data_IF_498135248580
#
_entry.id   IF_498135248580
#
_cell.length_a   1.000
_cell.length_b   1.000
_cell.length_c   1.000
_cell.angle_alpha   90.00
_cell.angle_beta   90.00
_cell.angle_gamma   90.00
#
_symmetry.space_group_name_H-M   'P 1'
#
loop_
_entity.id
_entity.type
_entity.pdbx_description
1 polymer ?
#
# COMPACT_ATOMS: atom_id res chain seq x y z
N UNK A 1 -2.15 12.08 -24.38
CA UNK A 1 -1.44 11.21 -25.03
C UNK A 1 -1.84 9.83 -24.01
N UNK A 2 -2.12 8.99 -25.24
CA UNK A 2 -2.73 7.24 -24.92
C UNK A 2 -1.20 6.59 -24.78
N UNK A 3 -0.57 6.32 -23.73
CA UNK A 3 0.36 5.39 -23.70
C UNK A 3 0.30 4.11 -24.17
N UNK A 4 1.12 3.99 -25.20
CA UNK A 4 1.09 2.37 -25.50
C UNK A 4 1.31 1.27 -24.82
N UNK A 5 -0.05 0.49 -24.78
CA UNK A 5 -0.32 -1.14 -23.87
C UNK A 5 1.51 -1.65 -23.61
N UNK A 6 1.75 -2.51 -24.86
CA UNK A 6 3.06 -2.99 -25.19
C UNK A 6 4.40 -2.34 -24.76
N UNK A 7 4.40 -0.85 -24.49
CA UNK A 7 5.39 -0.28 -23.87
C UNK A 7 5.29 -0.14 -22.31
N UNK A 8 4.04 -0.05 -21.82
CA UNK A 8 3.74 -0.09 -20.50
C UNK A 8 4.11 -1.62 -19.81
N UNK A 9 3.29 -2.52 -20.47
CA UNK A 9 3.29 -4.08 -20.18
C UNK A 9 4.74 -4.24 -20.17
N UNK A 10 5.74 -4.18 -20.69
CA UNK A 10 7.50 -3.95 -21.28
C UNK A 10 7.93 -3.18 -20.04
N UNK A 11 7.59 -2.41 -19.55
CA UNK A 11 8.11 -1.52 -18.30
C UNK A 11 7.90 -2.52 -17.05
N UNK A 12 6.77 -2.66 -16.64
CA UNK A 12 6.20 -3.73 -15.91
C UNK A 12 6.79 -4.72 -15.52
N UNK A 13 7.24 -5.44 -16.87
CA UNK A 13 8.19 -6.64 -16.81
C UNK A 13 9.60 -6.46 -16.68
N UNK A 14 10.29 -5.35 -16.70
CA UNK A 14 11.41 -4.71 -16.00
C UNK A 14 11.88 -4.45 -15.37
N UNK A 15 10.46 -4.05 -14.33
CA UNK A 15 10.24 -3.75 -13.04
C UNK A 15 10.29 -5.10 -12.32
N UNK A 16 9.36 -6.10 -12.44
CA UNK A 16 9.18 -7.08 -11.62
C UNK A 16 10.58 -7.89 -11.88
N UNK A 17 11.66 -8.36 -12.89
CA UNK A 17 12.65 -8.86 -13.25
C UNK A 17 13.27 -8.48 -12.83
N UNK A 18 13.54 -7.01 -12.14
CA UNK A 18 14.54 -6.70 -11.25
C UNK A 18 14.53 -6.52 -10.06
N UNK A 19 12.94 -6.27 -9.99
CA UNK A 19 13.14 -6.97 -8.60
C UNK A 19 13.06 -8.38 -8.11
N UNK A 20 13.02 -9.58 -8.96
CA UNK A 20 13.27 -10.58 -8.63
C UNK A 20 14.57 -10.84 -8.33
N UNK A 21 15.20 -9.82 -9.06
CA UNK A 21 16.65 -10.07 -9.27
C UNK A 21 17.48 -9.90 -7.92
N UNK A 22 16.68 -8.65 -7.37
CA UNK A 22 17.43 -7.98 -6.02
C UNK A 22 17.12 -9.05 -5.05
N UNK A 23 15.67 -9.27 -4.96
CA UNK A 23 15.34 -10.46 -3.81
C UNK A 23 16.48 -11.76 -3.56
N UNK A 24 16.54 -12.40 -4.77
CA UNK A 24 18.09 -13.24 -4.41
C UNK A 24 19.08 -12.99 -4.35
N UNK A 25 19.58 -11.68 -4.57
CA UNK A 25 20.90 -10.90 -4.01
C UNK A 25 20.42 -10.41 -2.38
N UNK A 26 19.35 -10.35 -1.90
CA UNK A 26 18.86 -10.11 -0.35
C UNK A 26 19.05 -11.51 0.16
N UNK A 27 18.56 -12.79 -0.35
CA UNK A 27 18.99 -14.27 0.12
C UNK A 27 20.35 -14.75 0.36
N UNK A 28 20.75 -14.11 -0.50
CA UNK A 28 22.33 -14.53 -0.48
C UNK A 28 23.04 -13.07 0.66
N UNK A 29 23.01 -12.22 0.81
CA UNK A 29 23.04 -11.20 1.82
C UNK A 29 22.54 -11.55 3.27
N UNK A 30 21.65 -12.12 3.68
CA UNK A 30 21.54 -13.15 5.04
C UNK A 30 22.92 -14.73 5.41
N UNK A 31 23.05 -14.93 4.06
CA UNK A 31 24.67 -15.59 3.90
C UNK A 31 25.62 -15.09 4.86
N UNK A 32 25.58 -13.64 4.12
CA UNK A 32 26.81 -12.64 4.42
C UNK A 32 26.76 -12.50 6.15
N UNK A 33 25.30 -12.16 6.88
CA UNK A 33 24.83 -11.74 8.09
C UNK A 33 25.75 -12.74 8.76
N UNK A 34 24.78 -14.40 9.13
CA UNK A 34 25.47 -15.33 9.04
C UNK A 34 27.21 -15.57 9.25
N UNK A 35 27.72 -15.18 8.52
CA UNK A 35 29.55 -15.65 8.57
C UNK A 35 29.69 -14.63 8.90
N UNK A 36 29.44 -13.42 9.22
CA UNK A 36 29.62 -12.24 10.54
C UNK A 36 29.48 -12.22 12.05
N UNK A 37 28.17 -13.10 12.14
CA UNK A 37 27.95 -13.61 13.28
C UNK A 37 29.06 -14.76 13.91
N UNK A 38 29.28 -15.23 13.13
CA UNK A 38 30.77 -16.54 13.27
C UNK A 38 31.85 -15.52 13.23
N UNK A 39 32.27 -14.76 13.05
CA UNK A 39 33.24 -13.70 12.89
C UNK A 39 33.05 -13.03 14.05
N UNK A 40 32.38 -12.99 14.42
CA UNK A 40 31.78 -12.34 16.07
C UNK A 40 32.09 -13.25 17.03
N UNK A 41 31.47 -14.26 16.99
CA UNK A 41 31.55 -15.41 17.95
C UNK A 41 32.84 -16.32 18.28
N UNK A 42 34.28 -15.82 17.20
CA UNK A 42 35.40 -16.49 16.79
C UNK A 42 36.29 -15.43 17.73
N UNK A 43 35.97 -13.85 17.27
CA UNK A 43 36.42 -12.68 18.27
C UNK A 43 36.18 -12.77 19.35
N UNK A 44 34.90 -13.14 19.96
CA UNK A 44 34.62 -13.25 21.11
C UNK A 44 35.34 -14.28 22.14
N UNK A 45 35.19 -15.37 21.55
CA UNK A 45 36.30 -16.44 21.94
C UNK A 45 37.56 -16.57 22.32
N UNK A 46 38.53 -15.96 20.94
CA UNK A 46 39.85 -15.55 20.91
C UNK A 46 39.98 -14.32 21.95
N UNK A 47 39.01 -13.07 22.14
CA UNK A 47 39.36 -12.27 23.19
C UNK A 47 38.78 -12.78 24.43
N UNK A 48 37.75 -13.84 25.13
CA UNK A 48 38.02 -14.45 26.51
C UNK A 48 39.49 -15.53 26.64
N UNK A 49 39.76 -16.19 25.22
CA UNK A 49 40.80 -17.16 25.63
C UNK A 49 42.31 -16.13 26.02
N UNK A 50 42.30 -14.80 25.27
CA UNK A 50 43.34 -13.81 25.46
C UNK A 50 43.84 -13.02 26.68
N UNK A 51 42.21 -13.00 27.17
CA UNK A 51 42.70 -12.14 28.51
C UNK A 51 43.09 -12.80 29.50
N UNK A 52 43.61 -13.85 29.58
CA UNK A 52 44.03 -14.83 30.56
C UNK A 52 45.29 -14.80 31.13
N UNK A 53 46.08 -14.39 29.75
CA UNK A 53 47.57 -14.39 30.20
C UNK A 53 48.46 -13.62 29.33
N UNK A 54 49.79 -12.74 29.91
CA UNK A 54 49.96 -11.64 29.11
C UNK A 54 50.75 -11.93 27.88
N UNK A 55 51.18 -13.34 28.27
CA UNK A 55 51.81 -13.98 26.80
C UNK A 55 51.03 -14.62 25.92
N UNK A 56 50.14 -15.00 25.99
CA UNK A 56 48.83 -15.06 25.17
C UNK A 56 48.45 -13.60 24.14
N UNK A 57 48.22 -12.22 24.76
CA UNK A 57 48.45 -11.25 24.17
C UNK A 57 49.52 -11.03 23.16
N UNK A 58 50.95 -11.55 23.95
CA UNK A 58 51.70 -11.23 22.65
C UNK A 58 51.85 -11.72 21.82
N UNK A 59 51.33 -13.03 21.92
CA UNK A 59 51.65 -14.28 20.85
C UNK A 59 50.47 -13.55 19.77
N UNK A 60 48.93 -13.70 20.07
CA UNK A 60 47.81 -12.88 18.98
C UNK A 60 48.83 -11.56 18.26
N UNK A 61 49.34 -10.80 19.02
CA UNK A 61 49.39 -9.40 18.76
C UNK A 61 50.41 -9.47 17.52
N UNK A 62 51.45 -10.75 17.97
CA UNK A 62 52.22 -11.16 16.66
C UNK A 62 51.83 -11.55 15.85
N UNK A 63 50.73 -12.79 15.67
CA UNK A 63 50.37 -13.58 14.50
C UNK A 63 49.09 -12.16 13.65
N UNK A 64 48.61 -11.47 14.64
CA UNK A 64 48.23 -10.62 13.57
C UNK A 64 48.70 -9.31 12.72
N UNK A 65 50.07 -9.21 12.84
CA UNK A 65 51.19 -8.56 12.06
C UNK A 65 51.39 -9.09 11.38
N UNK A 66 51.18 -10.16 10.83
CA UNK A 66 51.93 -11.26 9.82
C UNK A 66 50.59 -11.76 9.34
N UNK A 67 49.41 -11.05 9.48
CA UNK A 67 47.79 -11.45 8.66
C UNK A 67 47.79 -10.75 8.08
N UNK A 68 46.54 -10.61 7.16
CA UNK A 68 45.98 -9.87 6.56
C UNK A 68 44.64 -9.61 7.00
N UNK A 69 44.49 -9.94 8.33
CA UNK A 69 43.15 -9.94 9.00
C UNK A 69 42.71 -8.49 8.97
N UNK A 70 43.24 -7.33 9.50
CA UNK A 70 43.02 -5.50 10.18
C UNK A 70 42.44 -5.85 8.57
N UNK A 71 43.29 -5.48 7.65
CA UNK A 71 43.01 -5.00 6.24
C UNK A 71 41.98 -5.44 5.57
N UNK A 72 41.30 -6.81 5.53
CA UNK A 72 40.44 -7.62 5.18
C UNK A 72 38.92 -7.07 5.82
N UNK A 73 39.11 -6.86 6.98
CA UNK A 73 38.08 -6.51 8.32
C UNK A 73 38.10 -4.77 7.73
N UNK A 74 38.54 -4.08 7.56
CA UNK A 74 38.92 -2.80 6.93
C UNK A 74 37.97 -2.57 5.94
N UNK A 75 38.61 -3.28 4.93
CA UNK A 75 37.65 -3.40 3.43
C UNK A 75 36.67 -3.53 3.54
N UNK A 76 35.97 -4.67 4.34
CA UNK A 76 34.78 -5.28 4.32
C UNK A 76 33.91 -4.35 4.91
N UNK A 77 34.36 -3.63 6.25
CA UNK A 77 34.00 -2.67 6.89
C UNK A 77 33.29 -1.33 6.02
N UNK A 78 34.33 -1.52 5.07
CA UNK A 78 33.61 0.08 4.28
C UNK A 78 32.86 -0.08 3.31
N UNK A 79 32.56 -1.32 2.47
CA UNK A 79 32.22 -1.99 1.63
C UNK A 79 30.41 -2.14 2.21
N UNK A 80 30.60 -2.63 3.58
CA UNK A 80 29.39 -2.56 4.60
C UNK A 80 28.79 -1.20 4.51
N UNK A 81 29.69 0.25 5.12
CA UNK A 81 28.96 1.08 5.06
C UNK A 81 28.62 1.75 3.90
N UNK A 82 29.06 1.58 2.59
CA UNK A 82 28.83 2.16 1.36
C UNK A 82 27.59 1.90 1.31
N UNK A 83 27.31 0.18 0.88
CA UNK A 83 26.18 -0.71 0.52
C UNK A 83 24.91 -0.04 1.70
N UNK A 84 25.22 0.45 3.30
CA UNK A 84 24.12 0.96 3.79
C UNK A 84 23.95 2.01 3.36
N UNK A 85 24.88 3.48 3.27
CA UNK A 85 24.50 4.43 2.25
C UNK A 85 23.41 4.42 0.97
N UNK A 86 24.39 3.37 0.04
CA UNK A 86 23.12 3.25 -0.89
C UNK A 86 22.07 2.86 -0.69
N UNK A 87 21.87 1.95 0.13
CA UNK A 87 20.19 1.26 0.05
C UNK A 87 19.50 1.94 0.94
N UNK A 88 19.91 2.87 1.87
CA UNK A 88 19.19 4.02 2.51
C UNK A 88 18.44 5.06 1.84
N UNK A 89 19.21 5.51 0.33
CA UNK A 89 19.42 6.84 -0.37
C UNK A 89 17.85 5.48 -1.50
N UNK A 90 17.69 4.58 -1.48
CA UNK A 90 17.07 3.82 -2.58
C UNK A 90 15.80 3.47 -1.78
N UNK A 91 15.68 3.99 -0.57
CA UNK A 91 14.53 3.13 -0.04
C UNK A 91 13.16 3.24 -0.01
N UNK A 92 13.24 4.68 0.10
CA UNK A 92 12.27 6.06 -0.06
C UNK A 92 11.49 5.99 -1.58
N UNK A 93 12.59 5.57 -2.58
CA UNK A 93 12.50 5.49 -4.08
C UNK A 93 11.30 4.25 -4.19
N UNK A 94 11.56 3.61 -3.28
CA UNK A 94 11.25 1.72 -3.31
C UNK A 94 9.93 1.85 -2.85
N UNK A 95 9.90 2.87 -1.93
CA UNK A 95 8.50 2.76 -0.82
C UNK A 95 7.33 3.44 -2.19
N UNK A 96 8.22 4.71 -2.71
CA UNK A 96 6.99 5.34 -3.88
C UNK A 96 7.00 4.52 -4.85
N UNK A 97 7.31 3.57 -5.51
CA UNK A 97 7.19 3.14 -6.58
C UNK A 97 5.82 1.64 -6.07
N UNK A 98 6.15 1.55 -4.67
CA UNK A 98 5.23 0.26 -4.06
C UNK A 98 3.92 1.19 -3.63
N UNK A 99 3.83 2.16 -3.40
CA UNK A 99 2.69 3.60 -3.08
C UNK A 99 2.01 3.74 -4.73
N UNK A 100 2.47 3.58 -5.48
CA UNK A 100 2.43 4.09 -7.02
C UNK A 100 1.46 2.76 -7.46
N UNK A 101 2.05 1.49 -7.42
CA UNK A 101 1.81 0.15 -7.85
C UNK A 101 0.23 -0.30 -6.79
N UNK A 102 0.19 0.03 -5.89
CA UNK A 102 -0.84 -0.31 -4.76
C UNK A 102 -1.47 0.55 -4.75
N UNK A 103 -1.66 1.87 -5.65
CA UNK A 103 -3.07 2.73 -6.48
C UNK A 103 -3.92 1.95 -6.90
N UNK A 104 -2.94 1.29 -8.01
CA UNK A 104 -3.70 0.68 -9.66
C UNK A 104 -4.20 -0.45 -8.87
N UNK A 105 -4.15 -1.10 -7.32
CA UNK A 105 -4.42 -2.27 -6.77
C UNK A 105 -5.82 -1.92 -5.87
N UNK A 106 -5.56 -1.07 -5.51
CA UNK A 106 -6.92 -0.11 -4.70
C UNK A 106 -7.34 0.58 -4.57
N UNK A 107 -7.00 1.67 -5.91
CA UNK A 107 -8.49 2.64 -6.37
C UNK A 107 -8.64 2.39 -7.75
N UNK A 108 -10.47 2.87 -8.34
CA UNK A 108 -10.70 2.82 -9.35
C UNK A 108 -11.97 3.77 -9.28
N UNK A 109 -11.47 4.27 -10.60
CA UNK A 109 -12.60 5.21 -10.84
C UNK A 109 -13.93 4.94 -12.10
N UNK A 110 -14.70 5.08 -11.66
CA UNK A 110 -15.72 4.35 -12.92
C UNK A 110 -16.59 5.99 -13.20
N UNK A 111 -16.58 6.10 -14.49
CA UNK A 111 -17.34 6.98 -15.17
C UNK A 111 -18.99 6.68 -15.72
N UNK A 112 -20.01 6.83 -15.21
CA UNK A 112 -21.42 6.23 -14.94
C UNK A 112 -22.19 6.81 -16.37
N UNK A 113 -22.21 6.62 -17.53
CA UNK A 113 -23.29 7.49 -18.12
C UNK A 113 -24.44 7.73 -18.31
N UNK A 114 -25.02 6.97 -17.42
CA UNK A 114 -26.53 6.36 -17.87
C UNK A 114 -26.74 6.36 -16.07
N UNK A 115 -27.28 7.62 -15.59
CA UNK A 115 -27.80 7.95 -14.30
C UNK A 115 -28.34 6.47 -13.55
N UNK A 116 -28.96 5.58 -14.58
CA UNK A 116 -29.92 4.85 -13.33
C UNK A 116 -29.06 3.44 -12.98
N UNK A 117 -28.21 3.50 -13.85
CA UNK A 117 -26.68 2.64 -13.88
C UNK A 117 -25.97 2.44 -12.65
N UNK A 118 -26.15 3.76 -12.09
CA UNK A 118 -25.54 4.34 -10.94
C UNK A 118 -26.27 3.14 -9.55
N UNK A 119 -27.49 3.00 -9.63
CA UNK A 119 -28.24 2.56 -8.48
C UNK A 119 -27.44 1.11 -8.82
N UNK A 120 -27.85 0.31 -10.08
CA UNK A 120 -27.99 -1.36 -9.88
C UNK A 120 -26.16 -1.33 -9.73
N UNK A 121 -25.49 -0.69 -10.37
CA UNK A 121 -23.76 -0.60 -9.72
C UNK A 121 -23.56 -0.89 -8.29
N UNK A 122 -24.05 0.83 -7.82
CA UNK A 122 -24.36 0.63 -6.17
C UNK A 122 -24.76 -0.58 -5.31
N UNK A 123 -25.78 -0.87 -5.79
CA UNK A 123 -26.80 -2.39 -4.89
C UNK A 123 -25.79 -3.34 -5.24
N UNK A 124 -25.31 -3.80 -6.62
CA UNK A 124 -24.87 -4.91 -7.00
C UNK A 124 -23.37 -5.55 -5.74
N UNK A 125 -22.68 -3.98 -5.79
CA UNK A 125 -21.63 -3.46 -5.00
C UNK A 125 -21.64 -3.73 -3.48
N UNK A 126 -22.93 -3.09 -2.92
CA UNK A 126 -23.36 -2.78 -1.58
C UNK A 126 -23.45 -4.64 -0.78
N UNK A 127 -24.18 -4.76 -1.69
CA UNK A 127 -24.09 -6.64 -1.75
C UNK A 127 -23.15 -7.42 -1.44
N UNK A 128 -22.36 -7.28 -2.00
CA UNK A 128 -20.81 -7.92 -1.72
C UNK A 128 -20.30 -7.44 -0.49
N UNK A 129 -20.62 -6.49 0.55
CA UNK A 129 -20.30 -5.65 1.49
C UNK A 129 -20.89 -6.35 2.76
N UNK A 130 -20.77 -7.50 2.96
CA UNK A 130 -21.74 -8.27 3.92
C UNK A 130 -21.54 -7.84 5.86
N UNK A 131 -20.95 -6.41 6.11
CA UNK A 131 -20.93 -5.69 7.42
C UNK A 131 -21.83 -4.85 7.87
N UNK A 132 -21.93 -4.78 8.95
CA UNK A 132 -22.55 -3.21 9.95
C UNK A 132 -21.58 -2.22 9.58
N UNK A 133 -21.26 -2.02 8.71
CA UNK A 133 -20.20 -0.68 8.38
C UNK A 133 -21.38 0.62 8.79
N UNK A 134 -21.26 1.61 9.73
CA UNK A 134 -21.65 2.83 10.01
C UNK A 134 -20.71 3.45 8.74
N UNK A 135 -21.80 3.96 7.27
CA UNK A 135 -20.86 4.60 6.73
C UNK A 135 -21.20 6.16 7.10
N UNK A 136 -20.12 7.20 6.40
CA UNK A 136 -20.27 8.16 7.33
C UNK A 136 -20.15 9.54 5.85
N UNK A 137 -21.35 9.76 5.21
CA UNK A 137 -21.59 10.41 4.29
C UNK A 137 -21.38 12.05 4.47
N UNK A 138 -20.16 12.42 3.73
CA UNK A 138 -20.20 13.90 3.81
C UNK A 138 -20.10 14.69 2.51
N UNK A 139 -21.02 15.56 2.52
CA UNK A 139 -21.38 16.30 1.51
C UNK A 139 -20.81 17.62 1.19
N UNK A 140 -20.38 17.92 -0.18
CA UNK A 140 -19.34 19.41 -0.28
C UNK A 140 -20.27 20.55 -0.79
N UNK A 141 -20.61 21.04 0.46
CA UNK A 141 -21.73 22.69 0.31
C UNK A 141 -22.72 22.57 1.39
N UNK A 142 -22.96 23.96 1.27
CA UNK A 142 -24.70 23.65 2.07
C UNK A 142 -25.51 22.94 2.11
N UNK A 143 -25.89 21.82 3.21
CA UNK A 143 -26.75 21.12 3.33
C UNK A 143 -27.68 21.45 4.32
N UNK A 144 -29.34 20.79 3.99
CA UNK A 144 -29.92 20.45 5.92
C UNK A 144 -29.81 18.49 5.86
N UNK A 145 -29.33 18.15 6.89
CA UNK A 145 -28.96 16.96 6.80
C UNK A 145 -30.37 16.45 7.70
N UNK A 146 -30.81 17.35 8.21
CA UNK A 146 -32.25 17.07 9.10
C UNK A 146 -33.36 16.23 7.83
N UNK A 147 -33.73 16.64 6.85
CA UNK A 147 -34.26 16.21 5.67
C UNK A 147 -34.06 14.47 5.36
N UNK A 148 -32.58 14.36 5.25
CA UNK A 148 -32.15 13.24 5.07
C UNK A 148 -32.54 12.06 5.73
N UNK A 149 -32.23 12.69 7.23
CA UNK A 149 -32.95 12.02 8.59
C UNK A 149 -34.53 11.42 8.38
N UNK A 150 -34.84 12.63 8.40
CA UNK A 150 -36.22 12.21 8.01
C UNK A 150 -36.93 11.33 7.18
N UNK A 151 -36.35 11.38 6.06
CA UNK A 151 -36.70 10.83 4.57
C UNK A 151 -36.34 9.36 5.12
N UNK A 152 -34.77 8.53 5.11
CA UNK A 152 -34.27 7.69 5.17
C UNK A 152 -34.11 6.81 6.51
N UNK A 153 -34.04 7.74 7.70
CA UNK A 153 -33.98 7.07 8.89
C UNK A 153 -32.95 7.17 9.70
N UNK A 154 -31.90 8.41 8.74
CA UNK A 154 -29.74 7.85 9.42
C UNK A 154 -30.28 8.84 10.67
N UNK A 155 -29.19 8.73 11.29
CA UNK A 155 -28.86 9.30 12.53
C UNK A 155 -27.85 9.89 12.06
N UNK A 156 -27.91 11.41 12.92
CA UNK A 156 -27.32 12.74 12.59
C UNK A 156 -26.01 12.26 13.71
N UNK A 157 -24.61 12.39 13.16
CA UNK A 157 -23.34 12.60 14.05
C UNK A 157 -22.60 13.57 13.97
N UNK A 158 -22.72 14.71 14.29
CA UNK A 158 -22.25 16.33 14.44
C UNK A 158 -22.42 16.77 12.84
N UNK A 159 -21.46 16.83 12.17
CA UNK A 159 -21.82 17.05 10.82
C UNK A 159 -22.30 16.03 9.78
N UNK A 160 -21.91 14.67 10.29
CA UNK A 160 -21.68 13.75 8.92
C UNK A 160 -23.45 13.06 9.38
N UNK A 161 -23.90 12.29 8.51
CA UNK A 161 -24.84 11.12 8.71
C UNK A 161 -24.30 9.75 9.10
N UNK A 162 -25.15 9.04 10.00
CA UNK A 162 -24.73 7.89 10.13
C UNK A 162 -25.99 6.78 8.81
N UNK A 163 -25.20 5.64 8.60
CA UNK A 163 -26.52 4.96 7.37
C UNK A 163 -25.81 3.50 7.90
N UNK A 164 -26.72 2.55 7.63
CA UNK A 164 -26.21 1.36 7.33
C UNK A 164 -26.25 0.98 5.71
N UNK A 165 -26.12 -0.08 5.67
CA UNK A 165 -25.64 -0.83 4.30
C UNK A 165 -26.57 -0.82 3.58
N UNK A 166 -28.09 -1.12 3.96
CA UNK A 166 -29.19 -1.40 3.28
C UNK A 166 -29.57 0.24 2.52
N UNK A 167 -29.54 0.60 3.51
CA UNK A 167 -29.75 2.69 3.58
C UNK A 167 -28.92 3.16 2.15
N UNK A 168 -27.80 2.47 1.95
CA UNK A 168 -26.60 3.50 1.76
C UNK A 168 -27.44 3.91 -0.58
N UNK A 169 -28.12 2.55 -0.95
CA UNK A 169 -28.79 3.12 -1.95
C UNK A 169 -29.69 4.01 -2.16
N UNK A 170 -30.49 4.16 -0.93
CA UNK A 170 -31.91 5.13 -1.05
C UNK A 170 -31.16 6.66 -0.98
N UNK A 171 -30.11 6.32 0.08
CA UNK A 171 -29.20 7.71 0.68
C UNK A 171 -28.65 8.33 -0.97
N UNK A 172 -27.51 7.63 -1.42
CA UNK A 172 -27.53 8.16 -2.94
C UNK A 172 -28.13 8.52 -4.07
N UNK A 173 -29.78 7.85 -3.97
CA UNK A 173 -30.67 8.09 -4.91
C UNK A 173 -31.12 9.39 -4.59
N UNK A 174 -31.35 9.59 -2.99
CA UNK A 174 -31.97 10.74 -2.91
C UNK A 174 -31.03 11.85 -2.90
N UNK A 175 -29.71 11.69 -2.41
CA UNK A 175 -28.40 12.71 -3.03
C UNK A 175 -28.74 13.07 -4.26
N UNK A 176 -28.48 12.29 -4.85
CA UNK A 176 -28.87 12.62 -6.77
C UNK A 176 -30.06 13.22 -6.84
N UNK A 177 -30.91 12.78 -6.37
CA UNK A 177 -32.25 13.77 -6.54
C UNK A 177 -32.53 14.89 -6.30
N UNK A 178 -31.78 14.97 -5.12
CA UNK A 178 -31.36 16.53 -4.75
C UNK A 178 -30.12 17.63 -5.24
N UNK A 179 -29.61 16.81 -6.38
CA UNK A 179 -28.89 17.59 -7.28
C UNK A 179 -27.28 17.48 -6.56
N UNK A 180 -27.16 16.75 -5.37
CA UNK A 180 -25.86 16.40 -4.89
C UNK A 180 -25.09 15.80 -5.63
N UNK A 181 -24.45 16.30 -6.19
CA UNK A 181 -23.27 15.52 -7.07
C UNK A 181 -21.99 15.25 -6.68
N UNK A 182 -21.52 15.74 -5.53
CA UNK A 182 -20.44 15.56 -5.00
C UNK A 182 -20.32 15.49 -3.35
N UNK A 183 -20.01 14.52 -3.04
CA UNK A 183 -20.03 13.62 -1.87
C UNK A 183 -19.31 12.69 -1.27
N UNK A 184 -18.87 12.27 -0.21
CA UNK A 184 -18.16 10.98 0.34
C UNK A 184 -18.72 9.95 0.79
N UNK A 185 -18.99 8.54 1.31
CA UNK A 185 -19.14 7.65 2.01
C UNK A 185 -18.07 7.05 2.10
N UNK A 186 -18.15 7.18 3.64
CA UNK A 186 -16.67 6.14 4.14
C UNK A 186 -17.12 5.35 5.05
N UNK A 187 -16.27 4.31 5.06
CA UNK A 187 -16.07 3.09 6.50
C UNK A 187 -15.41 2.62 6.89
N UNK A 188 -14.89 1.80 7.45
CA UNK A 188 -13.41 0.96 8.37
C UNK A 188 -12.28 0.92 6.60
N UNK A 189 -12.86 0.15 5.30
CA UNK A 189 -12.10 -0.09 4.80
C UNK A 189 -12.76 -0.29 3.44
N UNK A 190 -13.79 0.98 3.02
CA UNK A 190 -14.06 1.51 2.06
C UNK A 190 -14.48 2.97 2.14
N UNK A 191 -13.92 3.88 1.04
CA UNK A 191 -14.31 5.08 0.54
C UNK A 191 -14.80 5.35 -1.02
N UNK A 192 -15.96 5.81 -1.39
CA UNK A 192 -16.57 6.20 -2.01
C UNK A 192 -16.50 7.71 -2.16
N UNK A 193 -16.29 8.20 -3.41
CA UNK A 193 -16.11 9.53 -3.53
C UNK A 193 -17.00 9.65 -5.30
N UNK A 194 -17.89 10.41 -5.10
CA UNK A 194 -19.10 10.78 -5.88
C UNK A 194 -18.66 12.42 -6.28
N UNK A 195 -18.63 12.38 -7.89
CA UNK A 195 -18.34 13.71 -8.50
C UNK A 195 -18.76 13.84 -9.30
N UNK A 196 -19.17 15.17 -9.68
CA UNK A 196 -19.81 15.93 -10.86
C UNK A 196 -19.74 15.13 -12.28
N UNK A 197 -21.08 14.88 -12.78
CA UNK A 197 -20.94 14.00 -14.27
C UNK A 197 -20.44 11.95 -13.68
N UNK A 198 -21.14 11.93 -12.85
CA UNK A 198 -21.42 10.87 -12.38
C UNK A 198 -19.79 9.71 -11.85
N UNK A 199 -19.40 10.07 -11.82
CA UNK A 199 -17.69 10.06 -11.66
C UNK A 199 -17.75 9.50 -10.21
N UNK A 200 -17.43 8.19 -9.84
CA UNK A 200 -17.35 7.43 -8.47
C UNK A 200 -15.76 6.92 -8.78
N UNK A 201 -15.22 7.83 -8.01
CA UNK A 201 -13.71 7.00 -7.10
C UNK A 201 -13.99 5.95 -5.80
N UNK A 202 -13.43 4.70 -5.99
CA UNK A 202 -13.11 3.48 -4.98
C UNK A 202 -12.50 3.32 -4.53
N UNK A 203 -11.89 3.67 -3.27
CA UNK A 203 -10.80 2.71 -2.42
C UNK A 203 -11.28 2.28 -1.35
N UNK A 204 -10.80 0.89 -1.56
CA UNK A 204 -10.63 0.08 -0.52
C UNK A 204 -9.77 -1.53 -1.21
N UNK A 205 -9.88 -2.48 -1.22
CA UNK A 205 -8.55 -3.72 -0.96
C UNK A 205 -8.94 -4.25 -2.62
N UNK A 206 -7.78 -4.66 -3.17
CA UNK A 206 -7.52 -5.54 -4.35
C UNK A 206 -8.92 -6.36 -4.47
N UNK A 207 -9.44 -7.24 -3.52
CA UNK A 207 -10.17 -8.50 -3.40
C UNK A 207 -11.65 -7.86 -3.98
N UNK A 208 -11.68 -6.96 -3.05
CA UNK A 208 -13.25 -6.11 -3.35
C UNK A 208 -13.08 -5.19 -4.86
N UNK A 209 -11.94 -4.44 -5.17
CA UNK A 209 -11.97 -3.85 -6.55
C UNK A 209 -12.13 -4.71 -7.78
N UNK A 210 -11.58 -6.20 -7.45
CA UNK A 210 -11.96 -7.18 -8.14
C UNK A 210 -13.58 -7.86 -8.15
N UNK A 211 -14.31 -7.57 -7.52
CA UNK A 211 -15.69 -7.49 -7.40
C UNK A 211 -16.33 -6.48 -8.14
N UNK A 212 -16.01 -5.42 -7.94
CA UNK A 212 -16.49 -4.32 -8.15
C UNK A 212 -15.97 -4.43 -9.77
N UNK A 213 -14.98 -4.52 -10.56
CA UNK A 213 -14.53 -4.69 -11.92
C UNK A 213 -15.52 -5.56 -12.36
N UNK A 214 -15.99 -6.54 -11.77
CA UNK A 214 -17.39 -7.51 -12.56
C UNK A 214 -18.51 -6.92 -12.49
N UNK A 215 -18.95 -6.50 -11.56
CA UNK A 215 -20.51 -5.38 -11.41
C UNK A 215 -20.03 -4.63 -12.47
N UNK A 216 -19.16 -4.00 -12.54
CA UNK A 216 -18.57 -2.54 -13.86
C UNK A 216 -19.09 -3.25 -14.96
N UNK A 217 -18.60 -4.59 -15.36
CA UNK A 217 -18.12 -5.09 -16.97
C UNK A 217 -19.58 -5.70 -16.76
N UNK A 218 -20.63 -6.18 -15.94
CA UNK A 218 -21.99 -6.61 -16.29
C UNK A 218 -22.67 -5.47 -16.80
N UNK A 219 -22.88 -4.27 -16.36
CA UNK A 219 -23.33 -3.40 -16.80
C UNK A 219 -22.61 -2.47 -17.37
N UNK A 220 -21.75 -2.63 -18.07
CA UNK A 220 -20.98 -1.78 -19.41
C UNK A 220 -20.79 -0.56 -18.94
N UNK A 221 -19.97 -0.70 -17.47
CA UNK A 221 -19.46 0.99 -16.90
C UNK A 221 -17.49 0.47 -17.16
N UNK A 222 -17.39 1.34 -17.93
CA UNK A 222 -16.07 1.51 -17.97
C UNK A 222 -15.19 1.93 -16.47
N UNK A 223 -14.20 1.89 -16.13
CA UNK A 223 -13.45 2.54 -15.35
C UNK A 223 -12.39 3.09 -16.30
N UNK A 224 -11.82 4.23 -15.76
CA UNK A 224 -11.18 5.09 -16.13
C UNK A 224 -8.80 5.00 -15.33
#
# INVERSE_FOLDING_TARGET
MVLDKAIVKDSLKRIEKNLTKSKKAFDEMESIIVNFQDVYNYFDELKSKTALSNEDKKNVGQIIKTTTLLENYSEFYSNLIDLQSKITSVSLKLREVALFLETYRTIRKYKIQNPQKIFAFLSGFLEGFAESYIFKPEFIGDMKTDDFVKKLGVVKDGPYLKANYIVLPKLIEYAYGQNMKNFVIESHNLKLIFRKGYVVTVYTENEIIKKIDRVARDLEIAFE
#
